data_IF_257318898108
#
_entry.id   IF_257318898108
#
_cell.length_a   1.000
_cell.length_b   1.000
_cell.length_c   1.000
_cell.angle_alpha   90.00
_cell.angle_beta   90.00
_cell.angle_gamma   90.00
#
_symmetry.space_group_name_H-M   'P 1'
#
loop_
_entity.id
_entity.type
_entity.pdbx_description
1 polymer ?
#
# COMPACT_ATOMS: atom_id res chain seq x y z
N UNK A 1 57.65 -27.46 -6.24
CA UNK A 1 56.49 -26.81 -7.53
C UNK A 1 55.48 -27.13 -7.06
N UNK A 2 54.49 -26.35 -6.47
CA UNK A 2 53.18 -26.86 -6.07
C UNK A 2 52.80 -25.72 -7.14
N UNK A 3 50.83 -26.50 -7.52
CA UNK A 3 50.14 -25.99 -8.64
C UNK A 3 49.56 -24.85 -8.31
N UNK A 4 49.30 -23.98 -9.32
CA UNK A 4 48.69 -22.54 -8.58
C UNK A 4 47.18 -22.80 -8.13
N UNK A 5 46.51 -22.97 -7.18
CA UNK A 5 45.08 -22.86 -7.18
C UNK A 5 44.42 -21.65 -7.65
N UNK A 6 43.54 -21.92 -8.42
CA UNK A 6 42.63 -20.94 -9.08
C UNK A 6 41.10 -20.82 -8.55
N UNK A 7 41.18 -19.75 -7.55
CA UNK A 7 40.22 -19.26 -7.07
C UNK A 7 39.10 -18.95 -8.48
N UNK A 8 37.75 -19.87 -8.16
CA UNK A 8 36.15 -19.76 -8.74
C UNK A 8 35.47 -18.62 -8.21
N UNK A 9 35.08 -17.50 -8.96
CA UNK A 9 34.51 -16.32 -8.16
C UNK A 9 32.84 -16.92 -7.93
N UNK A 10 32.83 -16.37 -6.55
CA UNK A 10 31.83 -16.93 -6.17
C UNK A 10 30.81 -15.96 -6.95
N UNK A 11 29.46 -16.89 -7.17
CA UNK A 11 28.17 -16.54 -7.87
C UNK A 11 27.57 -15.39 -6.58
N UNK A 12 27.20 -14.11 -6.73
CA UNK A 12 26.11 -13.53 -5.76
C UNK A 12 25.09 -14.31 -5.39
N UNK A 13 25.05 -14.63 -4.42
CA UNK A 13 24.30 -15.39 -3.31
C UNK A 13 22.67 -14.60 -3.57
N UNK A 14 22.08 -15.38 -3.88
CA UNK A 14 20.58 -14.87 -3.88
C UNK A 14 20.19 -14.55 -2.66
N UNK A 15 19.80 -13.18 -1.94
CA UNK A 15 19.26 -12.65 -1.47
C UNK A 15 17.45 -13.24 -0.98
N UNK A 16 17.86 -14.29 0.03
CA UNK A 16 16.71 -15.17 0.47
C UNK A 16 15.02 -13.34 0.29
N UNK A 17 14.00 -13.82 -0.17
CA UNK A 17 13.58 -12.29 0.30
C UNK A 17 12.87 -12.50 2.03
N UNK A 18 12.90 -10.91 2.06
CA UNK A 18 13.18 -10.58 3.94
C UNK A 18 11.88 -11.39 4.44
N UNK A 19 11.84 -12.29 4.86
CA UNK A 19 10.93 -13.15 6.04
C UNK A 19 9.84 -12.58 6.58
N UNK A 20 8.71 -12.41 6.32
CA UNK A 20 7.85 -11.43 6.83
C UNK A 20 7.83 -10.19 6.57
N UNK A 21 7.41 -10.08 5.31
CA UNK A 21 6.68 -8.64 4.86
C UNK A 21 5.83 -8.31 4.93
N UNK A 22 5.50 -7.71 6.15
CA UNK A 22 3.90 -6.84 5.97
C UNK A 22 3.76 -5.66 5.23
N UNK A 23 2.72 -5.75 4.01
CA UNK A 23 2.48 -4.39 3.26
C UNK A 23 1.20 -3.83 3.43
N UNK A 24 0.87 -2.62 3.16
CA UNK A 24 -0.28 -1.58 3.79
C UNK A 24 -0.59 -1.37 1.86
N UNK A 25 -1.46 -1.56 1.52
CA UNK A 25 -1.87 -0.62 0.34
C UNK A 25 -2.69 0.25 0.93
N UNK A 26 -2.84 1.66 0.02
CA UNK A 26 -3.15 2.81 0.11
C UNK A 26 -4.35 3.32 -0.81
N UNK A 27 -5.51 2.94 -1.20
CA UNK A 27 -6.69 3.55 -1.94
C UNK A 27 -6.68 5.19 -1.77
N UNK A 28 -6.25 5.83 -2.98
CA UNK A 28 -7.16 7.61 -2.67
C UNK A 28 -8.02 7.55 -3.70
N UNK A 29 -9.46 6.97 -2.86
CA UNK A 29 -10.49 7.30 -3.97
C UNK A 29 -11.50 9.09 -3.67
N UNK A 30 -10.47 9.48 -3.26
CA UNK A 30 -11.44 10.65 -2.53
C UNK A 30 -11.11 12.32 -3.90
N UNK A 31 -9.98 11.95 -4.92
CA UNK A 31 -10.51 12.69 -5.78
C UNK A 31 -10.86 12.03 -7.25
N UNK A 32 -11.70 10.84 -6.85
CA UNK A 32 -12.29 10.17 -7.62
C UNK A 32 -13.89 10.70 -7.82
N UNK A 33 -14.62 11.18 -6.89
CA UNK A 33 -15.46 11.76 -6.42
C UNK A 33 -16.21 9.82 -6.22
N UNK A 34 -17.35 10.48 -7.30
CA UNK A 34 -18.37 9.60 -7.49
C UNK A 34 -17.79 8.35 -8.97
N UNK A 35 -17.05 8.48 -9.38
CA UNK A 35 -16.41 7.91 -10.87
C UNK A 35 -16.35 7.03 -9.94
N UNK A 36 -17.28 5.76 -10.91
CA UNK A 36 -17.11 4.65 -10.90
C UNK A 36 -15.95 3.81 -11.36
N UNK A 37 -15.92 4.19 -12.24
CA UNK A 37 -14.71 3.33 -13.44
C UNK A 37 -13.47 3.95 -12.94
N UNK A 38 -12.84 4.89 -12.69
CA UNK A 38 -11.54 5.55 -11.46
C UNK A 38 -11.29 5.06 -10.63
N UNK A 39 -12.58 4.22 -9.50
CA UNK A 39 -12.58 3.41 -8.86
C UNK A 39 -12.32 1.86 -9.13
N UNK A 40 -12.43 1.58 -10.10
CA UNK A 40 -12.70 0.42 -10.67
C UNK A 40 -10.80 0.15 -11.06
N UNK A 41 -10.63 1.33 -12.02
CA UNK A 41 -9.53 1.51 -12.36
C UNK A 41 -8.28 1.39 -11.16
N UNK A 42 -8.27 2.24 -10.15
CA UNK A 42 -7.41 2.01 -8.90
C UNK A 42 -7.10 0.87 -8.09
N UNK A 43 -8.99 0.00 -8.01
CA UNK A 43 -8.80 -1.15 -7.27
C UNK A 43 -7.85 -2.62 -8.36
N UNK A 44 -8.08 -2.41 -9.58
CA UNK A 44 -7.48 -3.41 -10.48
C UNK A 44 -6.18 -3.24 -10.65
N UNK A 45 -5.42 -1.93 -10.18
CA UNK A 45 -4.10 -1.61 -10.46
C UNK A 45 -3.75 -2.12 -8.73
N UNK A 46 -4.26 -1.95 -7.41
CA UNK A 46 -3.86 -2.49 -6.21
C UNK A 46 -3.80 -3.94 -6.33
N UNK A 47 -5.11 -4.78 -7.04
CA UNK A 47 -5.31 -5.82 -6.91
C UNK A 47 -3.86 -6.47 -7.54
N UNK A 48 -3.72 -6.05 -9.30
CA UNK A 48 -2.13 -6.79 -9.81
C UNK A 48 -1.05 -6.78 -9.08
N UNK A 49 -0.72 -5.67 -8.18
CA UNK A 49 0.16 -5.69 -7.67
C UNK A 49 0.12 -6.83 -6.35
N UNK A 50 -1.04 -6.54 -5.77
CA UNK A 50 -1.27 -7.77 -4.58
C UNK A 50 -0.74 -9.70 -5.66
N UNK A 51 -1.63 -9.16 -6.31
CA UNK A 51 -1.54 -10.78 -6.98
C UNK A 51 0.26 -11.38 -7.87
N UNK A 52 0.83 -10.17 -8.04
CA UNK A 52 2.30 -10.10 -8.32
C UNK A 52 3.18 -10.02 -6.85
N UNK A 53 2.78 -9.60 -5.76
CA UNK A 53 3.36 -9.42 -5.16
C UNK A 53 3.78 -10.94 -4.30
N UNK A 54 2.24 -11.63 -4.14
CA UNK A 54 1.98 -12.61 -3.12
C UNK A 54 2.91 -14.26 -4.23
N UNK A 55 3.01 -13.58 -5.49
CA UNK A 55 3.50 -14.53 -6.56
C UNK A 55 5.14 -14.52 -6.29
N UNK A 56 5.71 -13.68 -5.62
CA UNK A 56 7.16 -13.13 -5.73
C UNK A 56 7.60 -13.61 -4.56
N UNK A 57 7.03 -13.75 -3.25
CA UNK A 57 7.50 -14.03 -2.51
C UNK A 57 6.56 -14.61 -0.91
N UNK A 58 7.22 -15.96 -0.56
CA UNK A 58 6.74 -16.25 1.00
C UNK A 58 7.06 -15.66 1.71
N UNK A 59 5.90 -15.92 2.57
CA UNK A 59 5.84 -15.02 3.77
C UNK A 59 5.49 -13.41 3.55
N UNK A 60 4.53 -13.26 2.69
CA UNK A 60 4.64 -11.75 2.50
C UNK A 60 3.02 -11.82 3.31
N UNK A 61 1.89 -10.47 3.79
CA UNK A 61 1.56 -10.12 3.71
C UNK A 61 0.72 -8.96 3.54
N UNK A 62 -0.70 -8.63 3.13
CA UNK A 62 -0.97 -7.11 2.50
C UNK A 62 -2.52 -7.28 3.14
N UNK A 63 -2.43 -5.87 3.22
CA UNK A 63 -3.75 -5.31 4.36
C UNK A 63 -4.04 -3.91 2.86
N UNK A 64 -5.03 -3.40 3.05
CA UNK A 64 -5.82 -2.73 2.22
C UNK A 64 -6.55 -1.22 3.19
N UNK A 65 -6.43 -0.10 3.16
CA UNK A 65 -7.02 0.73 3.63
C UNK A 65 -7.17 1.69 1.92
N UNK A 66 -8.30 2.19 1.93
CA UNK A 66 -8.87 2.93 1.36
C UNK A 66 -9.71 4.45 1.65
N UNK A 67 -10.09 5.77 1.08
CA UNK A 67 -10.51 6.31 2.09
C UNK A 67 -11.06 7.43 0.87
N UNK A 68 -11.96 8.35 1.25
CA UNK A 68 -13.28 9.28 0.18
C UNK A 68 -14.74 8.72 0.15
N UNK A 69 -15.00 8.37 -0.83
CA UNK A 69 -16.48 7.75 -0.91
C UNK A 69 -16.29 6.38 -0.88
N UNK A 70 -16.07 5.91 0.66
CA UNK A 70 -15.85 4.18 0.65
C UNK A 70 -16.46 3.69 1.97
N UNK A 71 -16.91 2.89 2.43
CA UNK A 71 -17.18 2.06 3.61
C UNK A 71 -16.47 2.33 5.21
N UNK A 72 -15.09 2.46 4.77
CA UNK A 72 -14.56 2.25 5.86
C UNK A 72 -14.55 3.57 6.62
N UNK A 73 -14.49 3.74 8.36
CA UNK A 73 -14.93 4.86 9.28
C UNK A 73 -13.34 4.97 9.84
N UNK A 74 -12.81 3.78 10.31
CA UNK A 74 -11.46 4.04 10.85
C UNK A 74 -10.36 4.46 10.41
N UNK A 75 -9.63 5.17 10.86
CA UNK A 75 -8.50 5.70 10.90
C UNK A 75 -7.21 5.27 11.04
N UNK A 76 -7.19 3.98 12.01
CA UNK A 76 -6.40 2.92 12.58
C UNK A 76 -6.27 1.67 11.82
N UNK A 77 -5.29 1.28 11.08
CA UNK A 77 -5.37 -0.06 10.52
C UNK A 77 -4.61 -1.09 12.09
N UNK A 78 -5.34 -2.04 11.62
CA UNK A 78 -5.19 -3.09 12.96
C UNK A 78 -3.96 -4.40 12.28
N UNK A 79 -3.80 -4.58 12.85
CA UNK A 79 -2.63 -6.19 12.46
C UNK A 79 -3.89 -7.40 12.18
N UNK A 80 -4.86 -7.48 12.36
CA UNK A 80 -5.70 -8.64 11.78
C UNK A 80 -6.58 -7.93 10.45
N UNK A 81 -6.22 -6.89 10.09
CA UNK A 81 -6.49 -5.75 8.55
C UNK A 81 -5.45 -6.85 7.31
N UNK A 82 -4.26 -8.30 7.95
CA UNK A 82 -3.24 -8.16 6.94
C UNK A 82 -4.12 -9.49 6.43
N UNK A 83 -3.92 -10.05 5.15
CA UNK A 83 -3.94 -10.94 4.35
C UNK A 83 -2.38 -11.53 4.08
N UNK A 84 -2.73 -13.19 4.07
CA UNK A 84 -1.50 -14.31 3.97
C UNK A 84 -1.57 -14.57 2.67
N UNK A 85 -2.83 -14.67 1.43
CA UNK A 85 -2.73 -15.04 0.66
C UNK A 85 -3.82 -13.97 -0.18
N UNK A 86 -3.67 -13.85 -1.26
CA UNK A 86 -3.84 -13.05 -2.82
C UNK A 86 -5.82 -13.31 -2.62
N UNK A 87 -6.15 -14.84 -2.21
CA UNK A 87 -8.17 -14.46 -2.59
C UNK A 87 -8.38 -14.08 -1.41
N UNK A 88 -7.48 -14.05 -0.57
CA UNK A 88 -8.24 -13.06 0.95
C UNK A 88 -8.12 -11.02 0.58
N UNK A 89 -6.73 -10.93 0.23
CA UNK A 89 -6.11 -10.19 -0.07
C UNK A 89 -7.28 -9.05 -1.25
N UNK A 90 -7.75 -10.29 -2.45
CA UNK A 90 -8.64 -9.33 -3.25
C UNK A 90 -9.81 -9.16 -2.70
N UNK A 91 -10.50 -10.40 -2.37
CA UNK A 91 -12.14 -10.19 -1.48
C UNK A 91 -12.03 -8.62 -0.73
N UNK A 92 -10.88 -8.52 0.33
CA UNK A 92 -11.08 -6.91 0.92
C UNK A 92 -10.71 -5.95 -0.10
N UNK A 93 -9.69 -5.67 -0.94
CA UNK A 93 -9.43 -5.18 -2.06
C UNK A 93 -11.14 -4.47 -2.35
N UNK A 94 -11.69 -5.26 -2.84
CA UNK A 94 -13.47 -5.39 -3.41
C UNK A 94 -14.01 -4.95 -2.35
N UNK A 95 -13.97 -5.12 -0.72
CA UNK A 95 -14.82 -4.53 -0.07
C UNK A 95 -14.64 -3.35 0.67
N UNK A 96 -13.58 -3.07 0.59
CA UNK A 96 -12.69 -1.72 1.11
C UNK A 96 -12.89 -0.59 -0.12
N UNK A 97 -12.92 -0.90 -1.40
CA UNK A 97 -12.96 0.18 -2.60
C UNK A 97 -14.07 -0.01 -3.36
N UNK A 98 -15.22 -0.31 -2.19
CA UNK A 98 -16.45 0.21 -3.18
C UNK A 98 -17.51 1.51 -2.53
N UNK A 99 -17.89 2.06 -4.13
CA UNK A 99 -17.96 3.34 -3.74
C UNK A 99 -19.18 3.60 -3.46
N UNK A 100 -19.19 4.86 -2.21
CA UNK A 100 -20.62 4.89 -1.35
C UNK A 100 -21.02 6.13 -2.21
N UNK A 101 -22.39 7.07 -1.73
CA UNK A 101 -23.25 7.59 -1.64
C UNK A 101 -22.56 8.79 -0.94
N UNK A 102 -21.70 8.79 0.16
CA UNK A 102 -21.40 9.46 1.59
C UNK A 102 -19.94 9.29 1.40
N UNK A 103 -19.39 10.35 1.63
CA UNK A 103 -17.63 10.81 1.62
C UNK A 103 -17.75 10.47 3.43
N UNK A 104 -17.28 9.14 3.74
CA UNK A 104 -17.59 9.40 5.08
C UNK A 104 -15.67 9.80 5.83
N UNK A 105 -14.70 9.25 5.24
CA UNK A 105 -13.32 10.06 5.78
C UNK A 105 -12.72 10.68 4.16
N UNK A 106 -12.24 11.94 4.70
CA UNK A 106 -11.10 12.80 3.69
C UNK A 106 -9.85 13.40 4.71
N UNK A 107 -8.80 13.67 4.19
CA UNK A 107 -8.06 14.45 4.74
C UNK A 107 -8.35 15.70 4.09
N UNK A 108 -7.95 16.94 4.79
CA UNK A 108 -8.08 18.46 4.18
C UNK A 108 -6.61 18.35 3.00
N UNK A 109 -6.60 18.53 2.23
CA UNK A 109 -5.65 18.82 0.77
C UNK A 109 -4.62 19.56 0.97
N UNK A 110 -4.78 20.90 2.05
CA UNK A 110 -3.56 21.56 2.41
C UNK A 110 -2.55 20.80 3.40
N UNK A 111 -3.29 19.66 4.33
CA UNK A 111 -2.53 19.04 4.90
C UNK A 111 -2.82 17.54 5.48
N UNK A 112 -2.42 16.72 4.28
CA UNK A 112 -2.73 15.14 4.16
C UNK A 112 -2.00 14.89 5.62
N UNK A 113 -1.56 14.95 6.66
CA UNK A 113 -1.77 14.55 7.52
C UNK A 113 -2.59 15.03 8.52
N UNK A 114 -3.89 15.80 8.15
CA UNK A 114 -4.99 16.26 9.28
C UNK A 114 -6.31 15.46 8.20
N UNK A 115 -6.58 14.63 9.19
CA UNK A 115 -7.82 13.50 8.36
C UNK A 115 -9.00 13.95 9.45
N UNK A 116 -10.33 14.52 8.30
CA UNK A 116 -11.58 14.33 8.87
C UNK A 116 -12.56 13.25 8.64
N UNK A 117 -12.90 13.27 9.64
CA UNK A 117 -14.19 12.32 10.08
C UNK A 117 -15.02 12.33 10.08
N UNK A 118 -16.66 12.45 9.22
CA UNK A 118 -17.85 13.15 9.24
C UNK A 118 -18.58 11.95 10.47
N UNK A 119 -18.84 12.24 11.77
CA UNK A 119 -19.98 11.86 12.36
C UNK A 119 -21.35 11.72 11.72
N UNK A 120 -22.20 11.25 12.23
CA UNK A 120 -23.78 11.23 12.42
C UNK A 120 -24.36 12.67 13.09
N UNK A 121 -23.70 12.81 13.90
CA UNK A 121 -24.43 14.35 14.55
C UNK A 121 -23.64 15.59 13.94
N UNK A 122 -23.22 15.65 12.66
CA UNK A 122 -22.59 17.02 12.34
C UNK A 122 -21.22 17.32 12.40
N UNK A 123 -20.56 16.95 13.61
CA UNK A 123 -20.25 17.24 14.10
C UNK A 123 -18.34 16.74 13.72
N UNK A 124 -17.79 17.63 13.35
CA UNK A 124 -16.29 17.17 12.35
C UNK A 124 -14.89 17.00 13.53
N UNK A 125 -14.67 15.82 13.22
CA UNK A 125 -13.92 15.30 14.07
C UNK A 125 -12.82 15.58 13.23
N UNK A 126 -11.76 16.01 13.58
CA UNK A 126 -10.30 16.31 13.23
C UNK A 126 -9.49 15.34 14.00
N UNK A 127 -8.55 14.31 12.96
CA UNK A 127 -7.53 13.56 13.96
C UNK A 127 -6.09 13.30 12.67
N UNK A 128 -5.11 13.84 13.33
CA UNK A 128 -3.95 13.78 12.87
C UNK A 128 -3.33 12.08 12.55
N UNK A 129 -3.18 11.57 11.43
CA UNK A 129 -3.05 10.69 10.95
C UNK A 129 -1.68 9.76 11.74
N UNK A 130 -2.31 8.77 12.24
CA UNK A 130 -0.94 7.82 12.87
C UNK A 130 -1.73 6.16 12.15
N UNK A 131 -1.54 5.89 11.04
CA UNK A 131 -2.05 4.76 10.75
C UNK A 131 -1.55 3.36 11.44
N UNK A 132 -0.11 3.60 11.43
CA UNK A 132 0.47 2.50 11.72
C UNK A 132 1.12 2.45 13.21
N UNK A 133 0.53 3.92 14.22
CA UNK A 133 0.68 3.76 15.40
C UNK A 133 1.38 2.40 16.44
N UNK A 134 0.12 1.75 16.04
CA UNK A 134 -0.42 0.35 16.63
C UNK A 134 -0.02 -0.78 15.42
N UNK A 135 0.58 -0.70 14.73
CA UNK A 135 0.31 -1.68 13.70
C UNK A 135 2.47 -2.04 13.70
N UNK A 136 2.47 -3.49 13.53
CA UNK A 136 3.84 -3.68 13.79
C UNK A 136 4.36 -4.34 12.72
N UNK A 137 4.30 -3.52 11.65
CA UNK A 137 4.05 -3.54 10.02
C UNK A 137 5.73 -2.88 9.82
N UNK A 138 5.95 -4.24 8.94
CA UNK A 138 7.75 -4.32 8.42
C UNK A 138 7.95 -3.04 7.47
N UNK A 139 6.76 -3.12 6.58
CA UNK A 139 6.76 -2.19 5.24
C UNK A 139 5.47 -1.49 5.12
N UNK A 140 5.74 -0.48 5.18
CA UNK A 140 4.39 0.34 4.71
C UNK A 140 4.68 1.05 2.99
N UNK A 141 3.34 0.82 2.47
CA UNK A 141 3.63 0.81 1.07
C UNK A 141 2.23 1.66 0.05
N UNK A 142 2.42 3.13 0.18
CA UNK A 142 1.53 3.84 -0.05
C UNK A 142 1.00 3.63 -1.54
N UNK A 143 0.56 2.95 -2.39
CA UNK A 143 0.40 2.90 -4.09
C UNK A 143 -1.14 3.38 -4.08
N UNK A 144 -1.13 4.57 -5.40
CA UNK A 144 -2.68 5.06 -6.08
C UNK A 144 -2.43 5.85 -7.34
N UNK A 145 -3.42 5.19 -7.91
CA UNK A 145 -3.00 5.91 -9.53
C UNK A 145 -3.17 7.47 -9.29
N UNK A 146 -2.11 8.15 -9.75
CA UNK A 146 -2.54 9.48 -9.77
C UNK A 146 -2.82 10.46 -8.72
N UNK A 147 -2.96 9.88 -7.50
CA UNK A 147 -3.50 10.81 -6.51
C UNK A 147 -2.58 11.43 -5.39
N UNK A 148 -3.32 12.63 -4.60
CA UNK A 148 -1.66 13.12 -3.73
C UNK A 148 -0.76 12.16 -3.16
N UNK A 149 -0.06 13.53 -3.10
CA UNK A 149 1.40 12.82 -2.71
C UNK A 149 1.13 11.81 -1.08
N UNK A 150 0.96 10.65 -1.15
CA UNK A 150 0.84 9.45 -0.23
C UNK A 150 2.31 9.56 1.19
N UNK A 151 3.97 10.34 0.82
CA UNK A 151 4.39 10.52 1.22
C UNK A 151 4.55 10.86 2.70
N UNK A 152 3.75 11.71 2.90
CA UNK A 152 3.14 12.06 4.73
C UNK A 152 2.41 11.28 5.09
N UNK A 153 1.87 10.40 4.50
CA UNK A 153 0.95 9.65 5.09
C UNK A 153 1.90 8.42 5.18
N UNK A 154 2.85 8.22 5.14
CA UNK A 154 3.80 6.74 4.92
C UNK A 154 4.70 7.43 6.18
N UNK A 155 4.92 6.60 7.23
CA UNK A 155 6.01 6.86 8.58
C UNK A 155 7.19 6.28 8.13
N UNK A 156 8.27 7.29 7.78
CA UNK A 156 9.76 7.20 7.61
C UNK A 156 10.40 6.04 8.76
N UNK A 157 11.19 5.42 8.35
CA UNK A 157 12.10 4.78 7.76
C UNK A 157 11.14 3.41 6.49
N UNK A 158 10.27 3.05 7.56
CA UNK A 158 9.85 1.83 6.49
C UNK A 158 8.56 2.20 5.55
N UNK A 159 8.74 2.94 4.96
CA UNK A 159 7.69 2.71 3.75
C UNK A 159 7.39 4.15 2.89
N UNK A 160 7.00 3.71 1.36
CA UNK A 160 7.57 4.23 0.06
C UNK A 160 5.91 4.48 -0.40
N UNK A 161 5.99 5.86 -0.94
CA UNK A 161 4.59 6.29 -1.98
C UNK A 161 5.23 5.87 -3.09
N UNK A 162 4.40 5.44 -3.81
CA UNK A 162 4.22 5.28 -5.28
C UNK A 162 3.50 5.50 -5.73
N UNK A 163 3.67 6.24 -6.84
CA UNK A 163 2.82 7.44 -7.70
C UNK A 163 2.90 6.80 -9.35
N UNK A 164 1.59 6.06 -9.87
CA UNK A 164 1.30 6.06 -11.24
C UNK A 164 0.53 6.66 -11.89
N UNK A 165 1.00 6.68 -13.12
CA UNK A 165 0.43 7.30 -14.41
C UNK A 165 -1.29 6.57 -14.58
N UNK A 166 -2.22 7.42 -14.67
CA UNK A 166 -3.41 6.95 -14.96
C UNK A 166 -3.36 5.84 -15.70
N UNK A 167 -3.34 5.36 -16.49
CA UNK A 167 -3.19 4.41 -17.47
C UNK A 167 -2.15 3.28 -17.21
N UNK A 168 -1.61 3.00 -15.86
CA UNK A 168 -0.49 2.13 -15.44
C UNK A 168 -0.70 0.46 -16.60
N UNK A 169 0.21 0.38 -16.67
CA UNK A 169 0.93 -0.63 -17.62
C UNK A 169 1.69 -1.51 -16.63
N UNK A 170 1.51 -2.81 -17.23
CA UNK A 170 2.45 -4.19 -16.54
C UNK A 170 3.85 -4.00 -15.98
N UNK A 171 4.62 -3.09 -16.73
CA UNK A 171 5.66 -2.76 -16.44
C UNK A 171 5.42 -1.84 -15.02
N UNK A 172 4.65 -0.80 -14.55
CA UNK A 172 4.54 -0.12 -13.44
C UNK A 172 4.22 -0.89 -12.67
N UNK A 173 3.29 -1.71 -12.58
CA UNK A 173 3.19 -2.90 -11.44
C UNK A 173 4.24 -3.64 -11.22
N UNK A 174 4.83 -4.55 -12.44
CA UNK A 174 6.58 -4.76 -12.18
C UNK A 174 7.32 -3.86 -10.90
N UNK A 175 7.71 -3.04 -11.70
CA UNK A 175 8.61 -1.55 -11.29
C UNK A 175 7.90 -1.03 -9.27
N UNK A 176 6.70 -1.46 -9.13
CA UNK A 176 6.22 -1.43 -7.41
C UNK A 176 6.18 -2.55 -7.19
N UNK A 177 6.24 -3.44 -7.53
CA UNK A 177 6.91 -4.94 -6.40
C UNK A 177 8.44 -4.88 -6.43
N UNK A 178 9.31 -4.37 -6.98
CA UNK A 178 9.99 -4.79 -7.00
C UNK A 178 10.61 -3.72 -5.95
N UNK A 179 10.21 -2.38 -5.92
CA UNK A 179 10.43 -1.44 -5.34
C UNK A 179 9.60 -1.87 -3.56
N UNK A 180 8.61 -2.47 -3.55
CA UNK A 180 7.66 -2.82 -2.34
C UNK A 180 9.54 -4.45 -1.73
N UNK A 181 10.08 -4.91 -2.87
CA UNK A 181 10.47 -5.90 -2.36
C UNK A 181 12.07 -5.49 -1.88
N UNK A 182 12.79 -4.53 -2.32
CA UNK A 182 13.61 -3.96 -1.98
C UNK A 182 14.16 -3.27 -0.60
N UNK A 183 15.15 -3.90 0.04
CA UNK A 183 15.59 -3.90 1.02
C UNK A 183 15.65 -2.33 1.42
N UNK A 184 14.88 -1.44 2.63
CA UNK A 184 15.65 0.16 2.96
C UNK A 184 17.33 0.01 2.99
N UNK A 185 17.80 0.63 1.94
CA UNK A 185 19.64 0.69 2.24
C UNK A 185 19.85 1.35 3.50
N UNK A 186 20.04 0.80 4.35
CA UNK A 186 20.41 1.33 5.56
C UNK A 186 21.58 2.56 5.47
N UNK A 187 21.19 3.99 5.43
CA UNK A 187 22.18 4.96 4.96
C UNK A 187 22.96 5.52 6.35
#
# INVERSE_FOLDING_TARGET
MEPPSTTTPALPTSTEPPSNLHCLFVGDLLNFGTDSAAYQKEKNFIIKIGEKLFDSSQGVSAGIWAYGYTKRVSLVIKNDAMHHNFEEFSKAADAEMQLQNKKILSNERDDVSVWKKKSEDNQDEYQKLNMTRNAKMTRIVAVGLKSVDLSKIVIPTNGKAVKVSKSYSDDDVSEVVKAILKEPVEE
#
